data_IF_909516330677
#
_entry.id   IF_909516330677
#
_cell.length_a   1.000
_cell.length_b   1.000
_cell.length_c   1.000
_cell.angle_alpha   90.00
_cell.angle_beta   90.00
_cell.angle_gamma   90.00
#
_symmetry.space_group_name_H-M   'P 1'
#
loop_
_entity.id
_entity.type
_entity.pdbx_description
1 polymer ?
#
# COMPACT_ATOMS: atom_id res chain seq x y z
N UNK A 1 17.80 11.89 1.04
CA UNK A 1 17.17 11.32 -0.21
C UNK A 1 15.62 12.15 -0.43
N UNK A 2 15.82 12.96 -1.80
CA UNK A 2 14.02 13.27 -1.59
C UNK A 2 12.89 12.83 -1.91
N UNK A 3 12.06 12.89 -1.19
CA UNK A 3 10.93 12.59 -1.68
C UNK A 3 10.98 12.51 -2.82
N UNK A 4 9.84 11.42 -3.63
CA UNK A 4 9.41 11.14 -5.05
C UNK A 4 8.04 11.38 -5.22
N UNK A 5 7.69 12.61 -5.97
CA UNK A 5 6.16 13.20 -6.04
C UNK A 5 5.17 11.94 -6.66
N UNK A 6 4.69 11.82 -6.76
CA UNK A 6 3.16 10.47 -7.54
C UNK A 6 2.24 10.99 -7.31
N UNK A 7 1.69 10.65 -8.36
CA UNK A 7 -0.27 11.37 -8.61
C UNK A 7 -1.02 10.66 -8.32
N UNK A 8 -2.07 10.82 -7.90
CA UNK A 8 -3.40 9.78 -8.31
C UNK A 8 -4.19 10.67 -9.06
N UNK A 9 -4.42 9.93 -10.46
CA UNK A 9 -5.36 10.76 -10.79
C UNK A 9 -6.57 9.99 -11.07
N UNK A 10 -8.01 10.73 -10.80
CA UNK A 10 -9.28 9.79 -11.23
C UNK A 10 -10.37 10.14 -12.22
N UNK A 11 -11.12 9.20 -12.82
CA UNK A 11 -11.48 9.47 -14.20
C UNK A 11 -12.11 10.42 -14.18
N UNK A 12 -12.84 11.41 -13.19
CA UNK A 12 -13.60 12.88 -13.07
C UNK A 12 -12.75 13.73 -13.54
N UNK A 13 -11.29 13.37 -13.83
CA UNK A 13 -10.26 14.74 -13.86
C UNK A 13 -9.60 15.14 -12.38
N UNK A 14 -10.25 14.53 -10.77
CA UNK A 14 -9.69 14.83 -9.52
C UNK A 14 -8.63 14.18 -9.38
N UNK A 15 -7.29 15.30 -8.84
CA UNK A 15 -5.77 14.60 -9.14
C UNK A 15 -5.56 14.87 -7.76
N UNK A 16 -5.16 13.74 -6.79
CA UNK A 16 -4.28 14.06 -5.40
C UNK A 16 -2.59 13.76 -5.53
N UNK A 17 -2.02 14.92 -4.95
CA UNK A 17 -0.36 15.11 -4.86
C UNK A 17 0.05 13.95 -3.83
N UNK A 18 1.19 13.48 -3.81
CA UNK A 18 1.29 12.62 -2.79
C UNK A 18 2.78 12.31 -2.74
N UNK A 19 3.34 11.20 -1.84
CA UNK A 19 4.80 11.13 -1.95
C UNK A 19 4.94 9.74 -2.54
N UNK A 20 5.37 8.86 -3.38
CA UNK A 20 5.83 7.55 -3.89
C UNK A 20 6.54 6.75 -2.41
N UNK A 21 6.24 5.81 -1.72
CA UNK A 21 6.56 5.16 -1.01
C UNK A 21 6.82 3.44 -1.36
N UNK A 22 6.40 3.23 -2.78
CA UNK A 22 6.23 2.02 -2.93
C UNK A 22 7.51 1.60 -4.05
N UNK A 23 7.38 0.63 -5.15
CA UNK A 23 7.74 0.28 -6.14
C UNK A 23 7.48 2.04 -7.36
N UNK A 24 8.48 2.60 -7.80
CA UNK A 24 8.26 3.18 -9.04
C UNK A 24 7.64 2.86 -10.36
N UNK A 25 6.86 3.61 -10.83
CA UNK A 25 6.18 3.66 -12.05
C UNK A 25 4.86 4.06 -12.53
N UNK A 26 4.18 3.38 -13.35
CA UNK A 26 2.76 3.62 -12.94
C UNK A 26 2.20 2.48 -12.94
N UNK A 27 0.45 2.93 -12.82
CA UNK A 27 -0.35 1.62 -12.73
C UNK A 27 -1.86 2.23 -12.72
N UNK A 28 -2.77 1.54 -13.10
CA UNK A 28 -4.08 1.83 -13.48
C UNK A 28 -4.84 0.71 -12.95
N UNK A 29 -6.55 1.05 -12.11
CA UNK A 29 -7.15 0.16 -12.20
C UNK A 29 -8.70 0.84 -11.10
N UNK A 30 -9.16 0.05 -10.36
CA UNK A 30 -10.41 0.96 -10.26
C UNK A 30 -9.94 1.27 -8.86
N UNK A 31 -9.94 2.69 -8.20
CA UNK A 31 -10.18 2.72 -7.22
C UNK A 31 -11.04 2.43 -5.68
N UNK A 32 -10.47 1.80 -5.05
CA UNK A 32 -11.79 1.29 -4.07
C UNK A 32 -10.85 1.67 -2.35
N UNK A 33 -11.86 1.95 -1.86
CA UNK A 33 -11.26 2.12 0.09
C UNK A 33 -11.76 0.54 0.86
N UNK A 34 -11.08 0.51 2.02
CA UNK A 34 -11.08 -0.28 2.72
C UNK A 34 -10.75 0.30 4.31
N UNK A 35 -12.02 -0.26 5.01
CA UNK A 35 -12.18 1.00 6.76
C UNK A 35 -11.43 -0.13 7.99
N UNK A 36 -10.80 -1.48 7.29
CA UNK A 36 -9.76 -1.95 8.05
C UNK A 36 -8.89 -0.98 8.58
N UNK A 37 -8.80 -1.28 10.12
CA UNK A 37 -7.43 -0.26 10.68
C UNK A 37 -6.45 -0.67 10.93
N UNK A 38 -5.87 -2.49 10.50
CA UNK A 38 -5.17 -3.09 10.19
C UNK A 38 -5.66 -4.67 9.33
N UNK A 39 -4.28 -5.32 9.25
CA UNK A 39 -4.50 -6.25 8.35
C UNK A 39 -3.95 -6.09 7.06
N UNK A 40 -3.63 -4.61 6.54
CA UNK A 40 -3.11 -4.27 5.04
C UNK A 40 -1.85 -5.27 4.62
N UNK A 41 -1.41 -6.01 5.01
CA UNK A 41 -0.57 -7.19 3.79
C UNK A 41 -1.70 -7.98 3.97
N UNK A 42 -2.52 -8.62 4.35
CA UNK A 42 -3.43 -9.50 4.23
C UNK A 42 -3.79 -9.22 2.91
N UNK A 43 -4.51 -7.44 3.26
CA UNK A 43 -5.64 -6.99 2.25
C UNK A 43 -4.88 -7.02 0.65
N UNK A 44 -3.25 -6.23 1.30
CA UNK A 44 -2.56 -6.16 -0.49
C UNK A 44 -2.17 -7.93 -1.00
N UNK A 45 -2.11 -9.02 -0.16
CA UNK A 45 -1.81 -10.35 -0.60
C UNK A 45 -3.30 -10.85 -1.66
N UNK A 46 -4.60 -10.31 -0.95
CA UNK A 46 -5.92 -11.12 -0.87
C UNK A 46 -6.06 -10.65 -3.18
N UNK A 47 -6.44 -12.21 -3.51
CA UNK A 47 -6.13 -11.71 -4.38
C UNK A 47 -7.89 -11.32 -5.46
N UNK A 48 -8.47 -11.37 -4.55
CA UNK A 48 -9.50 -10.11 -4.60
C UNK A 48 -9.73 -8.61 -4.88
N UNK A 49 -8.37 -7.89 -4.53
CA UNK A 49 -8.06 -6.94 -4.89
C UNK A 49 -7.14 -7.00 -6.43
N UNK A 50 -7.26 -7.86 -7.00
CA UNK A 50 -6.41 -7.79 -8.65
C UNK A 50 -7.53 -6.34 -9.59
N UNK A 51 -6.52 -5.92 -10.23
CA UNK A 51 -6.68 -4.59 -11.18
C UNK A 51 -7.79 -3.22 -9.80
N UNK A 52 -7.30 -3.49 -8.93
CA UNK A 52 -7.85 -2.19 -7.71
C UNK A 52 -6.35 -1.67 -6.58
N UNK A 53 -6.84 -0.54 -7.07
CA UNK A 53 -5.81 0.78 -6.47
C UNK A 53 -6.67 0.97 -4.98
N UNK A 54 -5.73 0.24 -3.90
CA UNK A 54 -6.66 0.16 -2.34
C UNK A 54 -6.28 1.64 -1.64
N UNK A 55 -7.10 2.37 -1.28
CA UNK A 55 -6.88 3.41 -0.69
C UNK A 55 -7.40 2.87 1.01
N UNK A 56 -6.43 2.88 2.08
CA UNK A 56 -6.65 2.73 3.47
C UNK A 56 -7.36 4.05 3.99
N UNK A 57 -8.68 3.60 4.71
CA UNK A 57 -9.21 5.07 5.94
C UNK A 57 -8.28 4.98 6.87
N UNK A 58 -7.75 3.91 7.42
CA UNK A 58 -6.59 4.20 8.87
C UNK A 58 -5.36 4.87 8.08
N UNK A 59 -5.13 6.28 8.58
CA UNK A 59 -4.72 7.56 8.37
C UNK A 59 -2.73 6.76 8.65
N UNK A 60 -2.58 5.86 9.60
CA UNK A 60 -1.06 5.38 9.97
C UNK A 60 -0.98 4.25 9.73
N UNK A 61 -0.27 3.55 7.99
CA UNK A 61 -0.57 2.42 7.31
C UNK A 61 0.96 1.76 7.82
N UNK A 62 1.64 0.59 8.03
CA UNK A 62 2.67 -0.03 8.50
C UNK A 62 3.41 -0.12 9.29
N UNK A 63 2.59 0.29 9.92
CA UNK A 63 3.08 0.57 11.90
C UNK A 63 3.96 -0.75 12.22
N UNK A 64 3.36 -2.17 11.64
CA UNK A 64 3.33 -3.47 12.80
C UNK A 64 5.01 -4.01 11.26
N UNK A 65 4.77 -3.28 10.44
CA UNK A 65 5.87 -3.62 8.88
C UNK A 65 4.86 -4.91 8.47
N UNK A 66 6.35 -6.03 7.96
CA UNK A 66 5.61 -7.06 7.07
C UNK A 66 6.11 -8.56 7.38
N UNK A 67 5.91 -9.71 7.46
CA UNK A 67 6.19 -10.65 7.66
C UNK A 67 5.64 -11.88 6.75
N UNK A 68 6.28 -13.07 6.75
CA UNK A 68 5.48 -13.84 4.90
C UNK A 68 4.41 -14.32 5.97
N UNK A 69 4.13 -14.74 7.45
CA UNK A 69 3.22 -15.58 7.90
C UNK A 69 1.45 -14.85 7.28
N UNK A 70 1.92 -13.75 7.17
CA UNK A 70 0.50 -12.46 6.87
C UNK A 70 -0.01 -12.66 5.64
N UNK A 71 1.16 -12.82 4.32
CA UNK A 71 0.20 -13.40 3.33
C UNK A 71 -0.58 -14.47 3.49
N UNK A 72 -1.68 -14.26 2.91
CA UNK A 72 -3.33 -14.72 2.50
C UNK A 72 -3.36 -15.55 1.13
N UNK A 73 -2.07 -14.38 0.49
CA UNK A 73 -1.76 -15.53 -1.05
C UNK A 73 -0.21 -15.38 -1.89
N UNK A 74 -0.08 -15.87 -2.95
CA UNK A 74 1.26 -15.91 -3.48
C UNK A 74 2.38 -14.67 -3.53
N UNK A 75 1.44 -13.93 -3.82
CA UNK A 75 1.84 -12.35 -4.18
C UNK A 75 1.01 -10.91 -3.75
N UNK A 76 1.42 -10.11 -4.04
CA UNK A 76 0.67 -8.67 -3.96
C UNK A 76 -0.34 -9.01 -5.76
N UNK A 77 -1.58 -8.61 -5.19
CA UNK A 77 -2.63 -8.58 -5.89
C UNK A 77 -3.02 -6.99 -6.65
N UNK A 78 -3.41 -6.23 -5.27
CA UNK A 78 -3.19 -5.19 -5.20
C UNK A 78 -2.67 -4.42 -6.64
N UNK A 79 -2.96 -3.52 -7.37
CA UNK A 79 -2.44 -2.82 -8.73
C UNK A 79 -1.62 -1.58 -7.97
N UNK A 80 -2.37 -0.69 -6.86
CA UNK A 80 -2.03 0.08 -5.89
C UNK A 80 -2.40 0.41 -4.71
N UNK A 81 -1.35 1.30 -3.51
CA UNK A 81 -1.96 0.93 -2.20
C UNK A 81 -1.83 2.79 -2.09
N UNK A 82 -2.73 3.24 -1.26
CA UNK A 82 -3.17 4.53 -1.14
C UNK A 82 -3.27 4.94 0.79
N UNK A 83 -2.88 5.71 1.14
CA UNK A 83 -2.13 5.70 2.57
C UNK A 83 -2.42 7.67 2.30
N UNK A 84 -2.77 7.51 3.87
CA UNK A 84 -2.15 8.68 4.58
C UNK A 84 -1.11 9.43 4.84
N UNK A 85 -0.39 8.61 5.75
CA UNK A 85 0.65 8.27 6.11
C UNK A 85 1.39 6.67 6.58
N UNK A 86 2.48 6.85 5.27
CA UNK A 86 3.27 5.34 5.87
C UNK A 86 3.60 5.20 7.41
N UNK A 87 4.13 4.86 8.05
CA UNK A 87 4.94 4.33 9.01
C UNK A 87 6.56 3.94 8.47
N UNK A 88 7.59 4.99 8.77
CA UNK A 88 8.91 4.89 8.21
C UNK A 88 9.44 3.79 9.39
N UNK A 89 9.41 3.21 10.64
CA UNK A 89 9.49 2.79 11.83
C UNK A 89 8.84 1.87 12.14
N UNK A 90 8.25 0.95 11.70
CA UNK A 90 7.58 0.12 12.11
C UNK A 90 8.07 -0.58 13.51
N UNK A 91 6.92 -0.83 14.68
CA UNK A 91 7.50 -1.67 15.39
C UNK A 91 6.50 -2.91 15.75
N UNK A 92 7.37 -3.87 15.70
CA UNK A 92 6.24 -4.87 16.06
C UNK A 92 7.57 -6.19 15.88
N UNK A 93 7.53 -7.20 17.13
CA UNK A 93 7.85 -8.38 17.08
C UNK A 93 8.17 -9.23 16.28
N UNK A 94 6.94 -9.34 14.97
CA UNK A 94 7.12 -10.47 14.09
C UNK A 94 7.70 -9.47 13.31
N UNK A 95 7.93 -8.15 12.42
CA UNK A 95 8.34 -7.59 12.00
C UNK A 95 9.68 -7.69 11.03
N UNK A 96 9.80 -8.12 9.62
CA UNK A 96 11.14 -8.47 8.83
C UNK A 96 11.60 -7.50 7.81
N UNK A 97 10.54 -6.45 7.67
CA UNK A 97 10.74 -5.65 6.84
C UNK A 97 9.92 -4.04 6.38
N UNK A 98 9.92 -3.11 6.35
CA UNK A 98 9.20 -2.35 6.32
C UNK A 98 8.13 -2.59 4.93
N UNK A 99 7.06 -1.72 5.54
CA UNK A 99 5.94 -1.47 3.98
C UNK A 99 6.84 -1.38 3.08
N UNK A 100 7.13 0.06 2.91
CA UNK A 100 7.84 0.78 1.81
C UNK A 100 8.72 0.29 0.98
N UNK A 101 9.75 -1.12 1.77
CA UNK A 101 10.60 -2.03 1.39
C UNK A 101 9.92 -3.00 0.73
N UNK A 102 9.05 -3.72 0.96
CA UNK A 102 8.02 -4.61 1.12
C UNK A 102 7.65 -4.27 -0.73
N UNK A 103 6.78 -3.10 -0.42
CA UNK A 103 6.11 -2.75 -2.30
C UNK A 103 7.02 -2.37 -3.03
N UNK A 104 8.09 -2.02 -2.47
CA UNK A 104 9.47 -1.60 -3.53
C UNK A 104 9.78 -2.88 -4.38
N UNK A 105 9.94 -4.59 -3.80
CA UNK A 105 9.95 -5.07 -4.46
C UNK A 105 9.15 -6.37 -4.81
N UNK A 106 8.01 -6.06 -4.89
CA UNK A 106 6.78 -6.90 -5.38
C UNK A 106 6.23 -5.26 -6.75
#
# INVERSE_FOLDING_TARGET
MGKVKAHLVLADGTVFEGTSFGALGESTGEVVFNTAMTGYQEILTDPSYTEQIITMTYPLIGNYGTNIEDWESKKVFASGFIVKENCDYPSNWRNKTSLSDYLKKN
#
